data_IF_158407499256
#
_entry.id   IF_158407499256
#
_cell.length_a   1.000
_cell.length_b   1.000
_cell.length_c   1.000
_cell.angle_alpha   90.00
_cell.angle_beta   90.00
_cell.angle_gamma   90.00
#
_symmetry.space_group_name_H-M   'P 1'
#
loop_
_entity.id
_entity.type
_entity.pdbx_description
1 polymer ?
#
# COMPACT_ATOMS: atom_id res chain seq x y z
N UNK A 1 -43.94 -14.56 1.98
CA UNK A 1 -43.29 -13.02 2.08
C UNK A 1 -41.93 -12.79 3.01
N UNK A 2 -40.34 -12.55 3.00
CA UNK A 2 -39.79 -12.65 3.57
C UNK A 2 -39.18 -11.99 3.06
N UNK A 3 -38.81 -10.44 3.72
CA UNK A 3 -38.20 -9.18 3.39
C UNK A 3 -36.97 -9.40 3.68
N UNK A 4 -35.72 -9.58 2.51
CA UNK A 4 -34.21 -9.20 2.70
C UNK A 4 -34.09 -8.19 3.11
N UNK A 5 -33.18 -7.92 4.24
CA UNK A 5 -32.75 -6.62 4.79
C UNK A 5 -31.81 -6.79 4.16
N UNK A 6 -30.92 -4.96 3.64
CA UNK A 6 -30.16 -4.61 3.07
C UNK A 6 -29.38 -3.83 3.73
N UNK A 7 -28.52 -4.46 4.87
CA UNK A 7 -27.89 -4.02 5.78
C UNK A 7 -26.13 -5.23 5.23
N UNK A 8 -25.43 -4.56 4.01
CA UNK A 8 -23.89 -4.31 4.79
C UNK A 8 -23.32 -3.81 3.19
N UNK A 9 -23.61 -2.51 2.76
CA UNK A 9 -23.03 -1.55 2.17
C UNK A 9 -22.12 -0.83 2.57
N UNK A 10 -22.00 -0.61 4.23
CA UNK A 10 -21.45 0.26 5.15
C UNK A 10 -19.98 0.06 5.61
N UNK A 11 -19.57 -1.42 5.40
CA UNK A 11 -18.19 -1.53 6.01
C UNK A 11 -17.47 -0.70 5.13
N UNK A 12 -16.92 -0.59 3.98
CA UNK A 12 -16.60 -0.05 3.19
C UNK A 12 -16.30 1.63 3.12
N UNK A 13 -17.14 1.72 4.01
CA UNK A 13 -17.35 3.37 3.72
C UNK A 13 -16.76 3.59 5.20
N UNK A 14 -16.19 3.12 5.90
CA UNK A 14 -15.84 3.16 7.41
C UNK A 14 -13.87 2.51 6.92
N UNK A 15 -13.35 2.26 6.16
CA UNK A 15 -12.10 2.40 5.58
C UNK A 15 -12.10 3.85 5.27
N UNK A 16 -12.59 4.49 4.88
CA UNK A 16 -12.20 5.40 4.15
C UNK A 16 -11.97 6.96 4.92
N UNK A 17 -11.59 6.35 6.23
CA UNK A 17 -11.41 7.16 7.66
C UNK A 17 -10.12 7.07 8.14
N UNK A 18 -9.44 5.91 7.68
CA UNK A 18 -8.26 5.35 8.26
C UNK A 18 -6.95 6.62 7.92
N UNK A 19 -7.32 7.54 6.62
CA UNK A 19 -6.01 8.52 6.12
C UNK A 19 -6.15 9.53 7.41
N UNK A 20 -7.19 9.81 8.01
CA UNK A 20 -7.37 11.14 8.96
C UNK A 20 -6.71 10.19 10.46
N UNK A 21 -6.78 9.07 10.78
CA UNK A 21 -5.89 8.41 11.94
C UNK A 21 -4.69 8.69 11.81
N UNK A 22 -3.64 9.38 11.06
CA UNK A 22 -2.42 9.75 11.23
C UNK A 22 -2.23 10.50 11.93
N UNK A 23 -2.96 11.22 12.96
CA UNK A 23 -2.84 12.27 14.02
C UNK A 23 -2.89 11.40 15.16
N UNK A 24 -2.36 11.85 16.21
CA UNK A 24 -2.00 10.56 17.55
C UNK A 24 -3.04 10.88 18.25
N UNK A 25 -3.94 10.01 18.39
CA UNK A 25 -5.18 10.36 19.29
C UNK A 25 -5.95 9.21 19.96
N UNK A 26 -5.78 8.08 19.30
CA UNK A 26 -6.58 6.60 19.98
C UNK A 26 -5.21 5.98 19.83
N UNK A 27 -5.46 5.16 21.31
CA UNK A 27 -4.74 4.02 21.28
C UNK A 27 -5.92 2.44 20.90
N UNK A 28 -5.32 2.17 19.78
CA UNK A 28 -5.36 0.91 19.19
C UNK A 28 -4.96 -0.13 20.28
N UNK A 29 -5.82 -0.71 21.28
CA UNK A 29 -5.16 -1.93 22.20
C UNK A 29 -5.08 -3.07 21.48
N UNK A 30 -4.15 -2.98 21.36
CA UNK A 30 -3.10 -4.27 20.72
C UNK A 30 -3.12 -5.35 21.78
N UNK A 31 -3.49 -6.90 22.02
CA UNK A 31 -3.10 -7.78 22.79
C UNK A 31 -1.23 -8.02 22.71
N UNK A 32 -1.01 -8.39 24.01
CA UNK A 32 0.57 -8.33 23.99
C UNK A 32 0.84 -9.68 23.24
N UNK A 33 1.49 -9.43 21.92
CA UNK A 33 1.77 -10.62 21.12
C UNK A 33 2.75 -11.88 21.89
N UNK A 34 2.77 -12.90 21.62
CA UNK A 34 3.99 -14.12 22.03
C UNK A 34 5.60 -13.24 21.41
N UNK A 35 6.84 -13.61 22.53
CA UNK A 35 7.76 -13.37 22.07
C UNK A 35 8.21 -14.57 20.87
N UNK A 36 7.79 -13.70 19.50
CA UNK A 36 8.76 -13.92 18.01
C UNK A 36 10.26 -13.28 18.25
N UNK A 37 11.05 -14.22 17.83
CA UNK A 37 12.56 -13.64 17.69
C UNK A 37 12.59 -12.21 16.92
N UNK A 38 13.57 -11.76 17.36
CA UNK A 38 13.56 -10.00 16.77
C UNK A 38 13.76 -10.85 15.02
N UNK A 39 12.64 -10.57 13.94
CA UNK A 39 12.57 -10.98 12.58
C UNK A 39 14.09 -9.61 12.01
N UNK A 40 14.98 -10.90 11.69
CA UNK A 40 16.00 -10.16 10.93
C UNK A 40 15.84 -8.70 10.39
N UNK A 41 15.68 -7.65 10.56
CA UNK A 41 15.59 -6.40 10.24
C UNK A 41 16.55 -5.85 8.99
N UNK A 42 15.63 -6.06 7.89
CA UNK A 42 16.41 -5.58 6.43
C UNK A 42 16.65 -6.86 5.59
N UNK A 43 16.01 -7.97 6.21
CA UNK A 43 15.96 -9.28 5.39
C UNK A 43 14.77 -9.19 4.24
N UNK A 44 15.78 -10.16 3.20
CA UNK A 44 14.98 -10.36 1.91
C UNK A 44 13.24 -10.90 2.19
N UNK A 45 12.58 -9.96 1.52
CA UNK A 45 11.14 -10.96 1.76
C UNK A 45 10.95 -11.17 0.09
N UNK A 46 11.04 -11.14 -1.11
CA UNK A 46 11.26 -11.18 -2.09
C UNK A 46 12.02 -10.41 -3.19
N UNK A 47 12.48 -11.62 -4.10
CA UNK A 47 13.65 -10.77 -4.94
C UNK A 47 12.82 -10.98 -6.24
N UNK A 48 12.61 -9.76 -7.23
CA UNK A 48 12.60 -9.52 -8.53
C UNK A 48 13.70 -9.72 -9.33
N UNK A 49 13.34 -8.97 -10.80
CA UNK A 49 14.85 -9.09 -11.35
C UNK A 49 15.16 -7.35 -11.31
N UNK A 50 13.97 -6.74 -10.94
CA UNK A 50 14.20 -4.82 -11.28
C UNK A 50 14.29 -4.37 -9.44
N UNK A 51 13.28 -5.33 -8.85
CA UNK A 51 13.62 -4.98 -7.63
C UNK A 51 13.81 -5.88 -6.24
N UNK A 52 14.24 -5.83 -5.23
CA UNK A 52 14.01 -6.57 -4.05
C UNK A 52 13.37 -6.05 -2.80
N UNK A 53 12.16 -6.50 -2.51
CA UNK A 53 11.57 -6.28 -1.11
C UNK A 53 12.29 -6.91 0.04
N UNK A 54 12.25 -5.86 0.90
CA UNK A 54 13.36 -6.02 2.35
C UNK A 54 12.77 -5.54 3.51
N UNK A 55 12.65 -6.01 4.56
CA UNK A 55 12.34 -5.27 5.58
C UNK A 55 12.86 -4.10 6.03
N UNK A 56 11.87 -3.20 6.45
CA UNK A 56 12.21 -1.70 7.10
C UNK A 56 13.44 -1.87 8.02
N UNK A 57 14.10 -1.01 8.33
CA UNK A 57 14.75 -0.86 9.07
C UNK A 57 15.51 0.80 9.71
N UNK A 58 15.52 0.62 10.69
CA UNK A 58 15.48 2.25 11.64
C UNK A 58 16.27 3.04 9.98
N UNK A 59 17.26 2.76 9.61
CA UNK A 59 17.85 3.30 8.80
C UNK A 59 17.39 4.25 7.32
N UNK A 60 16.48 3.29 7.23
CA UNK A 60 15.68 3.67 6.44
C UNK A 60 14.58 4.70 6.88
N UNK A 61 14.51 5.26 7.84
CA UNK A 61 13.80 6.48 8.12
C UNK A 61 14.94 8.11 7.01
N UNK A 62 15.37 8.35 7.19
CA UNK A 62 15.80 9.68 6.33
C UNK A 62 15.40 9.71 4.60
N UNK A 63 15.33 8.62 4.10
CA UNK A 63 14.85 8.20 2.54
C UNK A 63 12.89 8.35 2.95
N UNK A 64 12.63 7.46 4.08
CA UNK A 64 10.76 7.89 4.38
C UNK A 64 10.74 9.47 4.27
N UNK A 65 11.39 9.91 5.00
CA UNK A 65 11.28 11.86 5.46
C UNK A 65 11.27 12.12 4.30
N UNK A 66 12.09 12.50 3.62
CA UNK A 66 12.77 13.25 2.53
C UNK A 66 11.52 12.79 1.34
N UNK A 67 11.01 11.36 1.04
CA UNK A 67 9.93 10.99 0.17
C UNK A 67 8.93 11.64 0.64
N UNK A 68 8.21 11.59 2.19
CA UNK A 68 6.63 12.15 2.57
C UNK A 68 7.20 13.41 2.76
N UNK A 69 7.87 14.47 3.14
CA UNK A 69 8.05 15.83 2.88
C UNK A 69 8.20 16.38 1.15
N UNK A 70 8.41 15.59 0.47
CA UNK A 70 7.96 15.69 -1.36
C UNK A 70 6.52 15.98 -1.42
N UNK A 71 6.67 17.72 -2.23
CA UNK A 71 5.02 18.24 -2.61
C UNK A 71 4.49 17.09 -3.56
N UNK A 72 5.50 16.80 -4.38
CA UNK A 72 4.95 15.87 -6.03
C UNK A 72 4.30 14.47 -5.54
N UNK A 73 5.32 13.76 -4.51
CA UNK A 73 4.79 12.43 -3.84
C UNK A 73 3.56 12.74 -2.94
N UNK A 74 3.22 13.85 -1.92
CA UNK A 74 2.42 13.93 -1.63
C UNK A 74 0.62 14.32 -2.46
N UNK A 75 1.04 14.87 -3.46
CA UNK A 75 0.09 14.91 -4.50
C UNK A 75 -0.31 14.17 -4.94
N UNK A 76 0.35 13.18 -5.07
CA UNK A 76 0.27 11.33 -5.92
C UNK A 76 -0.18 10.59 -4.31
N UNK A 77 -0.14 10.80 -3.38
CA UNK A 77 -0.20 9.76 -2.54
C UNK A 77 -1.63 10.25 -1.41
N UNK A 78 -1.61 11.31 -1.10
CA UNK A 78 -2.13 11.92 0.12
C UNK A 78 -3.66 12.42 -0.38
N UNK A 79 -4.70 12.41 0.75
CA UNK A 79 -5.98 12.60 0.26
C UNK A 79 -5.99 14.43 1.07
N UNK A 80 -5.36 14.95 1.87
CA UNK A 80 -4.72 15.74 1.85
C UNK A 80 -4.46 16.98 1.25
N UNK A 81 -3.62 15.98 0.05
CA UNK A 81 -2.61 16.75 -0.69
C UNK A 81 -1.36 17.20 0.32
N UNK A 82 -1.13 17.65 1.16
CA UNK A 82 0.03 18.21 2.34
C UNK A 82 1.10 16.92 2.34
N UNK A 83 2.31 17.30 1.98
CA UNK A 83 3.60 16.68 2.90
C UNK A 83 3.55 16.79 3.97
N UNK A 84 4.00 15.58 4.38
CA UNK A 84 4.40 15.48 6.29
C UNK A 84 5.29 16.30 6.77
N UNK A 85 5.21 16.91 7.86
CA UNK A 85 6.34 17.43 8.78
C UNK A 85 7.32 16.55 9.18
N UNK A 86 8.49 16.75 9.46
CA UNK A 86 9.59 15.97 9.71
C UNK A 86 9.21 15.05 10.93
N UNK A 87 8.55 15.48 11.91
CA UNK A 87 8.39 14.86 13.17
C UNK A 87 6.84 13.83 12.59
N UNK A 88 5.91 14.27 11.98
CA UNK A 88 4.83 13.15 11.57
C UNK A 88 5.15 12.27 10.99
N UNK A 89 6.59 12.54 9.92
CA UNK A 89 6.93 11.27 8.74
C UNK A 89 7.92 10.43 9.61
N UNK A 90 8.65 10.99 11.00
CA UNK A 90 9.26 10.07 11.71
C UNK A 90 8.17 9.38 12.76
N UNK A 91 6.98 10.07 13.44
CA UNK A 91 5.83 9.41 14.51
C UNK A 91 5.73 7.80 13.45
N UNK A 92 5.04 8.60 11.83
CA UNK A 92 4.73 7.42 11.07
C UNK A 92 5.51 6.40 10.91
N UNK A 93 6.54 6.45 10.75
CA UNK A 93 7.42 5.47 10.41
C UNK A 93 8.12 4.55 11.31
N UNK A 94 8.03 4.91 12.41
CA UNK A 94 8.82 4.61 13.84
C UNK A 94 7.11 3.55 14.56
N UNK A 95 6.25 4.41 14.45
CA UNK A 95 4.69 3.69 15.25
C UNK A 95 4.02 2.44 14.24
N UNK A 96 4.19 2.77 12.78
CA UNK A 96 3.16 2.24 11.75
C UNK A 96 4.42 1.60 10.83
N UNK A 97 5.37 2.09 10.33
CA UNK A 97 6.23 1.73 9.52
C UNK A 97 7.01 0.17 9.29
N UNK A 98 7.64 0.42 10.87
CA UNK A 98 8.56 -0.79 11.02
C UNK A 98 7.88 -1.94 11.74
N UNK A 99 6.49 -1.79 12.71
CA UNK A 99 5.63 -2.85 13.33
C UNK A 99 5.14 -3.60 12.38
N UNK A 100 4.96 -2.67 11.39
CA UNK A 100 3.62 -3.08 10.23
C UNK A 100 5.29 -3.91 9.63
N UNK A 101 6.30 -3.65 8.91
CA UNK A 101 7.39 -4.37 8.72
C UNK A 101 7.98 -5.66 9.18
N UNK A 102 8.12 -5.69 10.39
CA UNK A 102 8.34 -6.69 11.54
C UNK A 102 7.60 -7.46 11.41
N UNK A 103 6.02 -7.41 11.26
CA UNK A 103 4.74 -8.33 10.90
C UNK A 103 4.65 -8.85 9.08
N UNK A 104 5.22 -8.65 8.02
CA UNK A 104 5.41 -8.69 6.92
C UNK A 104 4.70 -7.88 5.72
N UNK A 105 3.73 -6.87 6.75
CA UNK A 105 2.61 -6.39 5.78
C UNK A 105 3.21 -5.31 5.22
N UNK A 106 4.81 -4.68 5.31
CA UNK A 106 5.10 -3.66 4.87
C UNK A 106 6.71 -3.67 4.63
N UNK A 107 7.05 -3.41 3.34
CA UNK A 107 8.27 -3.65 2.64
C UNK A 107 9.13 -2.62 2.26
N UNK A 108 10.39 -2.09 2.46
CA UNK A 108 11.34 -1.25 1.64
C UNK A 108 11.73 -2.10 0.14
N UNK A 109 11.47 -0.97 -0.99
CA UNK A 109 11.87 -1.50 -2.25
C UNK A 109 13.15 -0.72 -2.68
N UNK A 110 14.01 -1.66 -2.71
CA UNK A 110 15.42 -1.81 -2.89
C UNK A 110 15.82 -2.15 -4.72
N UNK A 111 16.37 -1.49 -5.20
CA UNK A 111 17.01 -1.54 -6.59
C UNK A 111 17.74 -3.03 -6.54
N UNK A 112 18.10 -4.02 -7.46
CA UNK A 112 18.29 -5.25 -7.38
C UNK A 112 19.76 -5.04 -7.85
N UNK A 113 20.15 -4.30 -8.57
CA UNK A 113 21.45 -3.76 -8.90
C UNK A 113 22.32 -3.51 -8.12
N UNK A 114 21.69 -2.22 -7.26
CA UNK A 114 22.30 -1.18 -6.59
C UNK A 114 22.68 -1.31 -5.51
N UNK A 115 21.30 -2.30 -4.95
CA UNK A 115 20.45 -2.34 -3.54
C UNK A 115 20.20 -0.84 -2.61
N UNK A 116 20.03 0.32 -3.62
CA UNK A 116 19.36 1.77 -4.04
C UNK A 116 18.11 1.42 -2.88
N UNK A 117 17.81 1.84 -1.46
CA UNK A 117 16.26 1.81 -1.09
C UNK A 117 15.79 2.99 -1.97
N UNK A 118 14.99 2.87 -2.83
CA UNK A 118 14.18 3.52 -4.23
C UNK A 118 12.71 3.67 -3.43
N UNK A 119 12.07 2.71 -2.55
CA UNK A 119 10.54 3.00 -2.22
C UNK A 119 9.91 2.35 -0.91
N UNK A 120 8.73 2.49 -0.53
CA UNK A 120 8.28 1.40 0.04
C UNK A 120 6.99 1.06 -0.43
N UNK A 121 6.48 -0.33 -0.54
CA UNK A 121 5.03 -0.84 -0.30
C UNK A 121 4.25 -1.35 0.91
N UNK A 122 3.22 -1.57 1.03
CA UNK A 122 2.58 -2.13 2.40
C UNK A 122 1.11 -2.52 1.83
N UNK A 123 0.97 -3.46 2.85
CA UNK A 123 -0.39 -4.06 3.31
C UNK A 123 -1.32 -3.79 4.18
N UNK A 124 -2.22 -2.87 4.18
CA UNK A 124 -3.21 -2.08 5.38
C UNK A 124 -4.55 -2.81 5.60
N UNK A 125 -5.38 -2.82 6.42
CA UNK A 125 -6.76 -3.21 6.67
C UNK A 125 -6.58 -4.24 6.07
N UNK A 126 -5.70 -4.87 7.08
CA UNK A 126 -6.48 -6.79 6.97
C UNK A 126 -7.59 -7.15 7.68
N UNK A 127 -8.69 -7.42 7.07
CA UNK A 127 -10.21 -7.98 7.13
C UNK A 127 -10.01 -9.45 7.65
N UNK A 128 -11.33 -9.77 8.22
CA UNK A 128 -10.71 -11.15 8.79
C UNK A 128 -13.05 -11.67 8.54
N UNK A 129 -13.22 -12.37 8.25
CA UNK A 129 -14.16 -13.39 7.83
C UNK A 129 -14.65 -13.73 6.27
N UNK A 130 -15.90 -13.69 6.21
CA UNK A 130 -15.72 -14.49 4.66
C UNK A 130 -15.17 -14.25 3.67
N UNK A 131 -14.66 -13.18 3.29
CA UNK A 131 -14.05 -12.79 2.24
C UNK A 131 -12.56 -11.94 3.10
N UNK A 132 -11.50 -12.41 3.05
CA UNK A 132 -10.12 -12.06 3.34
C UNK A 132 -9.45 -10.96 1.97
N UNK A 133 -10.06 -9.28 2.89
CA UNK A 133 -9.28 -8.48 1.85
C UNK A 133 -8.46 -7.43 2.70
N UNK A 134 -7.07 -6.85 1.70
CA UNK A 134 -6.53 -5.64 2.44
C UNK A 134 -6.70 -4.74 1.48
N UNK A 135 -6.23 -3.20 1.65
CA UNK A 135 -5.66 -2.55 0.82
C UNK A 135 -4.21 -2.58 0.44
N UNK A 136 -3.70 -1.97 -0.53
CA UNK A 136 -2.19 -2.21 -1.03
C UNK A 136 -2.23 -0.68 -1.37
N UNK A 137 -0.78 -0.59 -1.15
CA UNK A 137 -0.25 0.90 -1.28
C UNK A 137 1.23 0.80 -1.45
N UNK A 138 1.74 1.91 -2.37
CA UNK A 138 3.34 1.79 -2.71
C UNK A 138 3.63 3.62 -2.94
N UNK A 139 4.53 3.79 -2.92
CA UNK A 139 5.62 5.03 -3.06
C UNK A 139 6.96 4.31 -3.98
N UNK A 140 7.26 4.61 -4.78
CA UNK A 140 8.80 5.06 -5.47
C UNK A 140 9.38 6.50 -5.03
N UNK A 141 9.53 6.64 -4.25
CA UNK A 141 10.29 7.88 -3.81
C UNK A 141 11.18 8.58 -4.26
N UNK A 142 12.01 7.48 -5.35
CA UNK A 142 13.14 7.99 -6.16
C UNK A 142 12.35 8.58 -7.83
N UNK A 143 12.02 9.55 -8.41
CA UNK A 143 11.44 9.69 -9.20
C UNK A 143 12.39 9.48 -10.50
N UNK A 144 13.69 9.22 -10.92
CA UNK A 144 14.62 8.35 -11.66
C UNK A 144 14.12 6.90 -12.13
N UNK A 145 13.45 6.73 -11.09
CA UNK A 145 13.07 5.02 -11.14
C UNK A 145 11.76 4.81 -11.65
N UNK A 146 10.80 6.22 -11.87
CA UNK A 146 9.56 6.37 -12.42
C UNK A 146 9.77 5.88 -14.03
N UNK A 147 8.70 5.37 -14.17
CA UNK A 147 8.00 5.23 -15.88
C UNK A 147 9.04 3.81 -16.09
N UNK A 148 9.69 3.33 -15.21
CA UNK A 148 10.94 2.02 -15.34
C UNK A 148 10.80 0.83 -15.45
N UNK A 149 9.10 0.28 -14.85
CA UNK A 149 8.73 -1.05 -14.58
C UNK A 149 9.42 -1.33 -13.13
N UNK A 150 9.71 -0.49 -12.26
CA UNK A 150 10.05 -1.07 -10.74
C UNK A 150 9.26 -0.96 -10.38
N UNK A 151 8.01 -0.15 -10.05
CA UNK A 151 6.59 0.12 -9.50
C UNK A 151 5.77 -0.98 -10.00
N UNK A 152 5.79 -1.57 -10.97
CA UNK A 152 5.21 -2.75 -11.52
C UNK A 152 5.34 -4.26 -10.93
N UNK A 153 7.15 -3.99 -11.03
CA UNK A 153 7.84 -5.36 -10.28
C UNK A 153 7.03 -5.43 -9.06
N UNK A 154 7.33 -4.18 -8.51
CA UNK A 154 7.20 -4.26 -6.76
C UNK A 154 6.08 -4.47 -6.49
N UNK A 155 4.47 -4.05 -7.35
CA UNK A 155 3.64 -4.05 -7.30
C UNK A 155 3.16 -5.66 -7.15
N UNK A 156 3.31 -6.28 -8.25
CA UNK A 156 3.50 -7.71 -8.32
C UNK A 156 4.11 -8.64 -7.33
N UNK A 157 5.51 -8.26 -7.05
CA UNK A 157 5.80 -9.22 -5.88
C UNK A 157 5.18 -8.94 -4.60
N UNK A 158 4.38 -7.59 -4.01
CA UNK A 158 3.31 -7.70 -3.21
C UNK A 158 2.48 -8.28 -3.10
N UNK A 159 1.67 -8.77 -4.28
CA UNK A 159 0.52 -9.08 -4.96
C UNK A 159 0.65 -10.65 -4.16
N UNK A 160 1.89 -11.57 -4.56
CA UNK A 160 2.64 -12.48 -4.29
C UNK A 160 2.25 -12.95 -2.98
N UNK A 161 2.66 -11.89 -1.86
CA UNK A 161 2.61 -11.32 -0.31
C UNK A 161 1.22 -11.77 -0.17
N UNK A 162 0.31 -10.68 -0.27
CA UNK A 162 -1.11 -11.09 -0.10
C UNK A 162 -1.73 -11.98 -0.30
N UNK A 163 -1.58 -12.68 -1.05
CA UNK A 163 -2.41 -13.53 -2.10
C UNK A 163 -1.82 -15.31 -1.26
N UNK A 164 0.06 -15.00 -1.62
CA UNK A 164 0.55 -16.56 -1.02
C UNK A 164 0.90 -16.72 0.52
N UNK A 165 1.13 -15.61 1.10
CA UNK A 165 1.62 -15.36 2.47
C UNK A 165 0.15 -15.14 3.34
N UNK A 166 -0.21 -13.85 3.47
CA UNK A 166 -1.43 -13.46 4.14
C UNK A 166 -2.80 -13.80 3.53
N UNK A 167 -2.46 -14.64 2.09
CA UNK A 167 -4.10 -15.63 1.96
C UNK A 167 -5.17 -14.49 1.67
N UNK A 168 -5.01 -13.37 1.07
CA UNK A 168 -6.33 -12.26 0.87
C UNK A 168 -7.03 -13.18 -0.05
N UNK A 169 -7.90 -12.92 -0.39
CA UNK A 169 -8.79 -13.02 -1.59
C UNK A 169 -8.93 -11.85 -2.39
N UNK A 170 -9.15 -10.84 -1.97
CA UNK A 170 -8.98 -9.61 -2.93
C UNK A 170 -8.27 -8.68 -2.17
N UNK A 171 -7.27 -7.59 -2.68
CA UNK A 171 -6.89 -6.80 -2.61
C UNK A 171 -6.87 -5.39 -3.26
N UNK A 172 -7.26 -4.25 -2.62
CA UNK A 172 -7.91 -2.99 -3.13
C UNK A 172 -6.80 -2.23 -2.83
N UNK A 173 -7.37 -1.04 -3.90
CA UNK A 173 -6.19 0.07 -3.96
C UNK A 173 -7.27 1.51 -3.97
N UNK A 174 -6.43 2.61 -3.80
CA UNK A 174 -6.68 4.17 -4.25
C UNK A 174 -6.11 4.77 -5.31
N UNK A 175 -6.60 5.12 -6.15
CA UNK A 175 -5.59 6.37 -7.19
C UNK A 175 -6.50 7.33 -7.45
N UNK A 176 -5.50 8.27 -7.64
CA UNK A 176 -5.89 9.81 -7.75
C UNK A 176 -6.44 9.55 -9.58
N UNK A 177 -7.26 9.83 -9.96
CA UNK A 177 -7.59 10.14 -11.27
C UNK A 177 -6.44 10.96 -12.19
N UNK A 178 -6.12 11.45 -11.90
CA UNK A 178 -4.79 12.38 -12.70
C UNK A 178 -3.62 11.59 -12.19
N UNK A 179 -3.38 10.21 -12.00
CA UNK A 179 -2.09 9.33 -11.94
C UNK A 179 -2.09 8.49 -12.76
N UNK A 180 -2.41 8.78 -14.07
CA UNK A 180 -2.24 7.91 -15.37
C UNK A 180 -1.04 7.14 -15.28
N UNK A 181 -0.10 7.40 -14.66
CA UNK A 181 1.01 6.56 -14.67
C UNK A 181 0.69 5.31 -13.75
N UNK A 182 0.42 5.68 -12.68
CA UNK A 182 0.09 4.31 -11.27
C UNK A 182 -1.19 4.01 -12.06
N UNK A 183 -1.98 4.48 -12.70
CA UNK A 183 -3.50 3.53 -13.01
C UNK A 183 -2.65 2.72 -14.20
N UNK A 184 -1.90 2.86 -15.18
CA UNK A 184 -1.43 2.44 -16.03
C UNK A 184 -0.79 0.80 -15.60
N UNK A 185 0.06 1.38 -14.78
CA UNK A 185 0.77 0.35 -13.55
C UNK A 185 -0.28 -0.55 -13.07
N UNK A 186 -1.08 -0.25 -12.42
CA UNK A 186 -2.22 -1.03 -11.61
C UNK A 186 -2.96 -2.12 -12.68
N UNK A 187 -3.53 -1.41 -13.70
CA UNK A 187 -3.90 -2.36 -14.97
C UNK A 187 -3.16 -3.20 -15.63
N UNK A 188 -2.05 -2.60 -15.67
CA UNK A 188 -0.61 -3.82 -16.35
C UNK A 188 -0.24 -5.15 -15.25
N UNK A 189 -0.43 -4.48 -14.09
CA UNK A 189 -0.41 -5.80 -12.79
C UNK A 189 -1.89 -6.59 -13.11
N UNK A 190 -2.73 -6.54 -13.33
CA UNK A 190 -4.32 -6.81 -13.33
C UNK A 190 -5.37 -6.49 -12.39
N UNK A 191 -5.16 -5.09 -11.64
CA UNK A 191 -6.11 -4.71 -10.81
C UNK A 191 -6.94 -4.00 -12.33
N UNK A 192 -8.51 -4.41 -11.99
CA UNK A 192 -9.48 -4.01 -12.67
C UNK A 192 -10.10 -2.78 -11.87
N UNK A 193 -10.72 -1.54 -12.42
CA UNK A 193 -11.49 -0.51 -11.84
C UNK A 193 -13.16 -1.20 -11.25
N UNK A 194 -13.32 -0.94 -10.21
CA UNK A 194 -14.39 -1.25 -8.89
C UNK A 194 -15.43 -0.06 -8.83
N UNK A 195 -15.13 1.01 -8.94
CA UNK A 195 -15.92 2.31 -8.57
C UNK A 195 -14.86 3.74 -8.37
N UNK A 196 -15.64 4.94 -8.25
CA UNK A 196 -15.04 6.32 -7.94
C UNK A 196 -16.09 7.11 -6.98
N UNK A 197 -15.32 7.50 -6.36
CA UNK A 197 -15.84 9.34 -5.87
C UNK A 197 -14.95 10.28 -5.77
N UNK A 198 -15.55 11.23 -5.67
CA UNK A 198 -15.36 12.29 -5.44
C UNK A 198 -14.81 12.59 -3.75
N UNK A 199 -13.50 13.42 -3.34
CA UNK A 199 -13.24 13.81 -2.18
C UNK A 199 -12.91 15.42 -2.45
N UNK A 200 -13.37 16.10 -1.25
CA UNK A 200 -13.09 17.99 -1.51
C UNK A 200 -11.67 17.59 -0.31
N UNK A 201 -10.79 17.51 -0.39
CA UNK A 201 -9.77 18.29 0.85
C UNK A 201 -9.75 19.27 1.48
N UNK A 202 -9.43 19.80 2.92
CA UNK A 202 -10.25 20.74 3.48
C UNK A 202 -9.72 21.92 2.90
N UNK A 203 -8.68 22.12 2.13
CA UNK A 203 -7.63 23.46 2.07
C UNK A 203 -8.02 23.76 0.54
N UNK A 204 -8.39 22.76 -0.57
CA UNK A 204 -8.47 22.91 -1.74
C UNK A 204 -10.09 23.12 -2.10
N UNK A 205 -10.26 23.90 -3.41
CA UNK A 205 -11.44 24.07 -3.55
C UNK A 205 -12.07 23.18 -4.74
N UNK A 206 -10.61 22.49 -5.44
CA UNK A 206 -10.91 21.42 -6.43
C UNK A 206 -11.21 20.29 -6.30
N UNK A 207 -12.01 19.60 -6.83
CA UNK A 207 -12.38 18.21 -6.63
C UNK A 207 -11.03 17.23 -6.95
N UNK A 208 -11.43 16.26 -5.84
CA UNK A 208 -10.45 15.06 -6.32
C UNK A 208 -11.27 13.71 -6.47
N UNK A 209 -10.66 13.57 -7.67
CA UNK A 209 -11.41 12.07 -8.41
C UNK A 209 -10.45 11.25 -7.99
N UNK A 210 -11.37 10.29 -7.31
CA UNK A 210 -10.31 9.02 -6.70
C UNK A 210 -11.27 7.54 -7.50
N UNK A 211 -10.19 6.76 -8.16
CA UNK A 211 -10.62 5.33 -8.88
C UNK A 211 -10.22 4.67 -7.61
N UNK A 212 -11.11 3.37 -7.80
CA UNK A 212 -10.94 2.34 -6.73
C UNK A 212 -10.64 1.11 -7.59
N UNK A 213 -9.78 0.77 -6.99
CA UNK A 213 -9.38 -0.50 -8.53
C UNK A 213 -9.37 -2.02 -7.29
N UNK A 214 -9.28 -3.49 -7.40
CA UNK A 214 -9.54 -4.60 -7.24
C UNK A 214 -8.22 -5.32 -7.86
N UNK A 215 -8.10 -6.54 -7.15
CA UNK A 215 -7.33 -7.53 -8.11
C UNK A 215 -7.44 -8.96 -7.12
N UNK A 216 -8.42 -9.82 -7.90
CA UNK A 216 -8.73 -10.82 -7.09
C UNK A 216 -7.68 -12.05 -6.98
N UNK A 217 -7.40 -12.94 -6.32
CA UNK A 217 -6.51 -13.66 -6.00
C UNK A 217 -6.44 -14.87 -7.61
N UNK A 218 -7.70 -15.18 -7.48
CA UNK A 218 -7.79 -16.65 -8.92
C UNK A 218 -7.77 -15.83 -10.20
N UNK A 219 -7.51 -14.17 -10.23
CA UNK A 219 -7.11 -13.70 -11.78
C UNK A 219 -5.78 -13.55 -11.31
N UNK A 220 -4.97 -13.47 -10.54
CA UNK A 220 -3.82 -12.87 -10.38
C UNK A 220 -2.94 -14.70 -10.57
N UNK A 221 -3.56 -15.32 -9.86
CA UNK A 221 -2.41 -16.44 -10.29
C UNK A 221 -3.29 -17.42 -11.19
N UNK A 222 -4.19 -17.35 -12.04
CA UNK A 222 -4.80 -17.64 -13.20
C UNK A 222 -3.68 -17.14 -13.93
N UNK A 223 -3.49 -16.27 -14.53
CA UNK A 223 -2.75 -15.33 -15.63
C UNK A 223 -1.22 -15.58 -15.40
N UNK A 224 -0.95 -15.41 -14.21
CA UNK A 224 0.59 -16.22 -14.13
C UNK A 224 1.19 -17.58 -15.10
N UNK A 225 0.34 -18.32 -15.54
CA UNK A 225 0.38 -19.73 -15.58
C UNK A 225 0.09 -19.34 -17.71
N UNK A 226 -0.19 -18.52 -17.90
CA UNK A 226 -0.19 -17.96 -19.53
C UNK A 226 0.75 -17.22 -20.05
N UNK A 227 1.75 -16.85 -19.83
CA UNK A 227 3.50 -16.29 -19.74
C UNK A 227 4.00 -17.53 -19.89
N UNK A 228 3.73 -18.66 -19.80
CA UNK A 228 5.15 -19.78 -20.02
C UNK A 228 4.53 -21.05 -21.25
N UNK A 229 3.81 -20.68 -21.80
CA UNK A 229 3.34 -21.17 -22.77
C UNK A 229 3.99 -20.59 -24.79
#
# INVERSE_FOLDING_TARGET
>A
MSTADPENTNDLADSRRWWNRLLPGESVHSQPDQKREPSEAGAVVREGELVRLRRHVPGNRAAFQRWYADHDIARLLRHDLKPLTAIQSLVYFDTSILPSSARGLTCAIHDSETDELIGTAGLTDLTSGAELSCFFRIVIGESHFWGRGYGAEATRLMMREAFERHRRDVVHLEVFAYNERAIRTYERVGFTRTGEHIEYPSHETAELHVLEMALRRDQFLGGSNQDLS
#
